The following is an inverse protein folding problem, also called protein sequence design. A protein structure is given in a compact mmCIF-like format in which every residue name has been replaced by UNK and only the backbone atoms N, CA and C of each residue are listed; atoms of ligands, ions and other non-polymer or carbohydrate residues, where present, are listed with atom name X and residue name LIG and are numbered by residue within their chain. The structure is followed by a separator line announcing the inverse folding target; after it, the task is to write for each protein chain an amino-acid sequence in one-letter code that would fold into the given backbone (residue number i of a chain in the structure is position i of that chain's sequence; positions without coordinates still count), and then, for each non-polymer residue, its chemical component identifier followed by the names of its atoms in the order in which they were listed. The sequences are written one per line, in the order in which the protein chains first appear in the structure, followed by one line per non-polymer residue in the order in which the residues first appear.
data_IF_955233922710
#
_entry.id   IF_955233922710
#
_cell.length_a   1.000
_cell.length_b   1.000
_cell.length_c   1.000
_cell.angle_alpha   90.00
_cell.angle_beta   90.00
_cell.angle_gamma   90.00
#
_symmetry.space_group_name_H-M   'P 1'
#
loop_
_entity.id
_entity.type
_entity.pdbx_description
1 polymer ?
#
# COMPACT_ATOMS: atom_id res chain seq x y z
N UNK A 1 53.36 28.34 80.39
CA UNK A 1 53.20 29.28 79.06
C UNK A 1 53.37 28.15 78.05
N UNK A 2 53.68 26.66 78.27
CA UNK A 2 53.67 25.97 77.17
C UNK A 2 52.67 25.32 76.39
N UNK A 3 51.32 25.65 77.34
CA UNK A 3 50.14 25.06 76.93
C UNK A 3 49.09 26.15 75.74
N UNK A 4 49.39 27.07 76.41
CA UNK A 4 48.63 28.25 75.04
C UNK A 4 49.55 28.50 73.73
N UNK A 5 50.66 28.25 73.62
CA UNK A 5 51.21 27.76 72.72
C UNK A 5 50.90 26.62 71.27
N UNK A 6 50.36 25.59 71.98
CA UNK A 6 49.99 24.29 71.54
C UNK A 6 48.55 24.63 71.17
N UNK A 7 47.84 25.59 71.58
CA UNK A 7 46.54 25.88 71.51
C UNK A 7 46.19 26.88 70.27
N UNK A 8 47.55 27.72 70.27
CA UNK A 8 47.36 28.57 68.99
C UNK A 8 48.19 27.99 67.55
N UNK A 9 48.47 27.15 67.57
CA UNK A 9 49.24 26.06 66.90
C UNK A 9 48.25 25.54 66.18
N UNK A 10 47.26 24.65 67.29
CA UNK A 10 46.77 24.03 66.40
C UNK A 10 45.20 24.96 65.75
N UNK A 11 44.90 25.87 65.93
CA UNK A 11 43.89 26.91 65.77
C UNK A 11 44.60 27.45 64.44
N UNK A 12 45.69 27.50 63.88
CA UNK A 12 46.38 27.85 62.99
C UNK A 12 46.08 27.16 61.56
N UNK A 13 46.30 25.48 62.17
CA UNK A 13 46.30 24.55 61.21
C UNK A 13 44.71 23.85 60.94
N UNK A 14 43.94 24.47 61.58
CA UNK A 14 42.45 24.40 61.12
C UNK A 14 41.84 25.24 60.35
N UNK A 15 42.55 26.14 60.25
CA UNK A 15 42.55 27.63 59.29
C UNK A 15 43.30 27.47 57.49
N UNK A 16 44.28 26.31 57.77
CA UNK A 16 44.77 26.63 56.41
C UNK A 16 44.05 25.25 55.42
N UNK A 17 42.88 24.53 56.03
CA UNK A 17 42.82 23.25 55.48
C UNK A 17 40.78 23.95 54.61
N UNK A 18 40.64 25.28 54.59
CA UNK A 18 39.26 25.84 54.03
C UNK A 18 39.98 26.77 52.59
N UNK A 19 40.63 26.43 51.49
CA UNK A 19 40.54 26.96 50.35
C UNK A 19 41.47 25.99 49.49
N UNK A 20 40.59 24.43 48.84
CA UNK A 20 41.21 24.17 47.96
C UNK A 20 40.20 24.13 46.59
N UNK A 21 40.80 25.53 46.06
CA UNK A 21 39.98 26.81 45.14
C UNK A 21 40.68 25.14 43.47
N UNK A 22 41.42 24.59 43.92
CA UNK A 22 42.09 23.68 42.69
C UNK A 22 40.81 22.69 42.97
N UNK A 23 40.38 22.16 44.04
CA UNK A 23 39.56 20.81 43.71
C UNK A 23 37.98 21.42 43.37
N UNK A 24 37.87 22.63 43.76
CA UNK A 24 36.65 23.44 43.29
C UNK A 24 36.51 23.50 41.96
N UNK A 25 37.60 24.20 41.20
CA UNK A 25 37.94 23.91 39.71
C UNK A 25 37.83 22.65 39.03
N UNK A 26 38.35 21.61 39.87
CA UNK A 26 38.56 20.36 39.17
C UNK A 26 36.95 19.87 39.32
N UNK A 27 36.33 19.77 40.14
CA UNK A 27 34.55 19.49 39.99
C UNK A 27 33.76 20.05 39.27
N UNK A 28 34.10 21.18 39.12
CA UNK A 28 33.33 22.35 38.41
C UNK A 28 33.51 21.87 36.77
N UNK A 29 35.26 21.89 36.35
CA UNK A 29 35.35 21.27 35.08
C UNK A 29 34.41 20.01 34.60
N UNK A 30 34.62 18.67 35.81
CA UNK A 30 33.93 17.44 35.60
C UNK A 30 32.52 18.08 35.65
N UNK A 31 31.97 18.46 35.97
CA UNK A 31 30.33 18.65 35.88
C UNK A 31 29.66 18.92 35.08
N UNK A 32 30.84 20.19 34.22
CA UNK A 32 30.47 20.93 32.35
C UNK A 32 30.40 19.66 31.66
N UNK A 33 31.58 19.00 32.16
CA UNK A 33 31.92 17.52 31.13
C UNK A 33 30.74 16.34 30.90
N UNK A 34 30.33 16.50 32.28
CA UNK A 34 29.21 15.63 32.14
C UNK A 34 28.01 16.08 32.13
N UNK A 35 27.74 17.26 31.91
CA UNK A 35 26.55 17.79 31.54
C UNK A 35 26.22 18.02 29.63
N UNK A 36 27.36 18.34 29.32
CA UNK A 36 28.09 18.14 28.10
C UNK A 36 27.72 17.40 27.36
N UNK A 37 28.20 15.81 27.94
CA UNK A 37 27.85 14.40 27.37
C UNK A 37 26.50 14.01 27.58
N UNK A 38 25.97 14.38 28.53
CA UNK A 38 24.62 14.40 29.19
C UNK A 38 23.36 14.68 28.38
N UNK A 39 23.91 16.08 27.11
CA UNK A 39 23.16 17.01 26.61
C UNK A 39 23.29 15.76 24.94
N UNK A 40 24.94 15.57 24.79
CA UNK A 40 25.07 14.80 23.35
C UNK A 40 24.27 13.32 23.31
N UNK A 41 24.48 12.95 24.72
CA UNK A 41 23.72 11.60 24.66
C UNK A 41 21.59 12.01 24.70
N UNK A 42 21.39 13.05 25.02
CA UNK A 42 19.79 13.09 24.94
C UNK A 42 19.57 13.44 23.05
N UNK A 43 20.21 14.20 22.47
CA UNK A 43 19.79 14.19 21.25
C UNK A 43 20.06 12.91 20.30
N UNK A 44 21.12 12.25 20.96
CA UNK A 44 21.37 11.03 20.03
C UNK A 44 20.19 9.96 20.38
N UNK A 45 19.39 9.83 21.33
CA UNK A 45 18.15 8.94 21.87
C UNK A 45 17.09 9.84 21.15
N UNK A 46 17.18 10.35 21.16
CA UNK A 46 15.62 11.34 20.53
C UNK A 46 16.13 11.20 18.93
N UNK A 47 17.29 11.11 18.18
CA UNK A 47 17.48 10.46 16.55
C UNK A 47 17.15 9.03 16.75
N UNK A 48 17.78 8.38 17.60
CA UNK A 48 17.37 7.01 17.66
C UNK A 48 15.75 6.35 17.71
N UNK A 49 15.02 7.07 19.02
CA UNK A 49 13.63 7.00 18.65
C UNK A 49 13.14 7.43 16.92
N UNK A 50 13.68 8.60 16.94
CA UNK A 50 13.01 9.03 15.36
C UNK A 50 13.25 7.73 14.27
N UNK A 51 14.65 7.35 14.28
CA UNK A 51 14.65 6.12 13.30
C UNK A 51 13.64 4.74 13.69
N UNK A 52 13.48 4.66 15.31
CA UNK A 52 12.63 3.54 15.72
C UNK A 52 11.18 3.73 14.90
N UNK A 53 10.38 4.49 15.14
CA UNK A 53 9.06 5.08 14.48
C UNK A 53 9.32 5.13 13.10
N UNK A 54 10.09 5.18 12.51
CA UNK A 54 10.07 5.31 10.72
C UNK A 54 9.96 3.87 10.49
N UNK A 55 11.10 3.09 11.26
CA UNK A 55 11.28 1.45 10.49
C UNK A 55 9.81 0.95 11.20
N UNK A 56 9.48 1.16 12.72
CA UNK A 56 8.31 0.50 12.50
C UNK A 56 6.38 0.98 11.74
N UNK A 57 6.59 2.16 11.36
CA UNK A 57 5.91 2.72 9.99
C UNK A 57 6.10 1.88 8.95
N UNK A 58 7.17 1.84 7.96
CA UNK A 58 7.61 0.97 7.15
C UNK A 58 7.58 -0.19 7.34
N UNK A 59 7.65 -1.21 8.28
CA UNK A 59 6.79 -2.15 8.72
C UNK A 59 5.93 -2.49 8.64
N UNK A 60 4.74 -1.76 9.02
CA UNK A 60 3.63 -1.27 9.61
C UNK A 60 3.20 -1.52 7.87
N UNK A 61 4.16 -0.66 6.96
CA UNK A 61 3.67 0.04 5.44
C UNK A 61 4.03 -1.86 4.57
N UNK A 62 4.86 -2.09 5.35
CA UNK A 62 5.03 -4.19 4.75
C UNK A 62 4.22 -4.76 4.55
N UNK A 63 3.57 -4.47 6.22
CA UNK A 63 2.42 -5.48 5.84
C UNK A 63 0.75 -4.81 5.83
N UNK A 64 0.30 -3.72 5.19
CA UNK A 64 -0.05 -3.02 4.50
C UNK A 64 0.63 -3.08 2.95
N UNK A 65 1.26 -3.91 2.31
CA UNK A 65 1.85 -3.71 1.08
C UNK A 65 1.00 -2.79 0.56
N UNK A 66 1.50 -1.92 -0.76
CA UNK A 66 0.94 -1.34 -1.55
C UNK A 66 1.82 -1.67 -2.59
N UNK A 67 2.55 -3.22 -1.73
CA UNK A 67 3.43 -4.05 -2.86
C UNK A 67 1.96 -4.42 -3.99
N UNK A 68 0.62 -3.64 -4.66
CA UNK A 68 0.46 -4.67 -5.50
C UNK A 68 0.98 -5.88 -6.00
N UNK A 69 1.03 -6.64 -5.57
CA UNK A 69 1.31 -7.82 -5.94
C UNK A 69 0.60 -8.08 -7.53
N UNK A 70 0.50 -7.28 -8.62
CA UNK A 70 -0.02 -7.29 -9.79
C UNK A 70 -0.32 -8.82 -9.98
N UNK A 71 -1.75 -8.97 -9.49
CA UNK A 71 -2.48 -10.28 -9.73
C UNK A 71 -2.11 -10.73 -11.45
N UNK A 72 -0.99 -10.70 -11.83
CA UNK A 72 -0.69 -10.67 -13.69
C UNK A 72 -1.86 -11.69 -14.24
N UNK A 73 -2.88 -11.28 -15.01
CA UNK A 73 -3.36 -12.29 -15.82
C UNK A 73 -2.80 -13.47 -16.26
N UNK A 74 -2.87 -14.88 -16.75
CA UNK A 74 -2.28 -15.47 -16.83
C UNK A 74 -1.69 -15.72 -18.21
N UNK A 75 -0.41 -16.00 -18.95
CA UNK A 75 0.24 -15.13 -20.05
C UNK A 75 -0.76 -16.07 -21.27
N UNK A 76 -1.66 -16.80 -20.87
CA UNK A 76 -2.04 -17.92 -22.05
C UNK A 76 -3.89 -17.21 -22.99
N UNK A 77 -4.48 -16.06 -21.83
CA UNK A 77 -5.51 -16.01 -22.48
C UNK A 77 -4.94 -13.92 -22.38
N UNK A 78 -3.84 -13.56 -22.45
CA UNK A 78 -3.18 -12.58 -23.33
C UNK A 78 -3.39 -12.59 -25.08
N UNK A 79 -3.47 -10.93 -25.22
CA UNK A 79 -4.11 -10.92 -26.89
C UNK A 79 -5.32 -10.10 -26.92
N UNK A 80 -5.66 -10.52 -28.21
CA UNK A 80 -7.66 -10.27 -28.62
C UNK A 80 -8.20 -11.20 -29.18
N UNK A 81 -9.34 -10.68 -28.53
CA UNK A 81 -10.30 -11.97 -28.45
C UNK A 81 -11.34 -11.13 -29.15
N UNK A 82 -12.52 -11.89 -29.78
CA UNK A 82 -13.55 -11.51 -30.17
C UNK A 82 -14.70 -11.94 -28.93
N UNK A 83 -15.62 -10.61 -28.90
CA UNK A 83 -16.50 -11.38 -27.47
C UNK A 83 -18.06 -10.88 -28.26
N UNK A 84 -18.64 -12.30 -27.87
CA UNK A 84 -20.01 -12.23 -28.22
C UNK A 84 -20.69 -12.00 -26.48
N UNK A 85 -21.64 -11.18 -26.67
CA UNK A 85 -22.72 -11.13 -25.27
C UNK A 85 -23.92 -11.59 -25.76
N UNK A 86 -24.77 -12.03 -24.82
CA UNK A 86 -26.21 -11.87 -24.63
C UNK A 86 -26.91 -11.79 -23.63
N UNK A 87 -27.53 -11.37 -23.45
CA UNK A 87 -28.79 -10.83 -22.32
C UNK A 87 -29.74 -11.98 -21.88
N UNK A 88 -28.92 -12.27 -20.77
CA UNK A 88 -29.50 -13.70 -20.19
C UNK A 88 -31.05 -13.62 -19.18
N UNK A 89 -30.62 -12.37 -18.48
CA UNK A 89 -31.49 -11.54 -17.45
C UNK A 89 -31.60 -10.16 -17.48
N UNK A 90 -32.41 -9.21 -17.47
CA UNK A 90 -32.92 -8.30 -17.45
C UNK A 90 -33.88 -7.40 -17.22
N UNK A 91 -33.61 -6.32 -15.66
CA UNK A 91 -34.82 -5.35 -15.24
C UNK A 91 -34.55 -4.00 -15.70
N UNK A 92 -33.48 -4.25 -16.24
CA UNK A 92 -33.59 -2.59 -17.45
C UNK A 92 -33.85 -2.38 -18.61
N UNK A 93 -34.54 -1.13 -18.82
CA UNK A 93 -35.52 -0.50 -19.80
C UNK A 93 -34.76 -0.48 -20.44
N UNK A 94 -33.36 -0.32 -20.87
CA UNK A 94 -32.30 -0.50 -21.88
C UNK A 94 -31.73 -1.83 -23.00
N UNK A 95 -32.15 -2.90 -21.86
CA UNK A 95 -31.74 -3.96 -22.11
C UNK A 95 -32.83 -5.22 -22.27
N UNK A 96 -32.71 -5.99 -23.19
CA UNK A 96 -33.86 -6.99 -23.71
C UNK A 96 -33.23 -8.44 -23.44
N UNK A 97 -34.09 -9.48 -23.60
CA UNK A 97 -33.62 -10.73 -22.84
C UNK A 97 -33.27 -11.51 -24.74
N UNK A 98 -31.86 -12.00 -24.92
CA UNK A 98 -32.17 -12.22 -26.03
C UNK A 98 -30.97 -11.19 -26.87
N UNK A 99 -30.85 -9.76 -26.47
CA UNK A 99 -30.18 -8.99 -27.18
C UNK A 99 -28.47 -9.33 -27.41
N UNK A 100 -28.19 -9.18 -28.57
CA UNK A 100 -26.82 -9.58 -29.15
C UNK A 100 -25.67 -8.54 -28.95
N UNK A 101 -24.55 -9.09 -28.85
CA UNK A 101 -23.78 -7.34 -28.82
C UNK A 101 -21.94 -8.37 -29.41
N UNK A 102 -21.75 -7.26 -30.17
CA UNK A 102 -20.25 -8.08 -30.25
C UNK A 102 -18.95 -6.72 -30.25
N UNK A 103 -18.30 -7.24 -29.39
CA UNK A 103 -17.02 -6.56 -28.96
C UNK A 103 -15.46 -7.11 -28.96
N UNK A 104 -14.90 -6.11 -29.10
CA UNK A 104 -13.42 -6.31 -29.40
C UNK A 104 -12.75 -6.39 -27.87
N UNK A 105 -11.87 -7.24 -27.48
CA UNK A 105 -11.56 -7.49 -26.23
C UNK A 105 -9.75 -7.47 -26.10
N UNK A 106 -9.30 -6.74 -25.50
CA UNK A 106 -7.59 -6.69 -25.70
C UNK A 106 -7.28 -6.81 -24.48
N UNK A 107 -6.98 -7.91 -23.66
CA UNK A 107 -6.66 -8.42 -22.65
C UNK A 107 -4.99 -8.43 -22.70
N UNK A 108 -4.07 -7.57 -21.22
CA UNK A 108 -3.05 -7.48 -21.34
C UNK A 108 -2.83 -7.94 -19.82
N UNK A 109 -1.43 -7.78 -19.33
CA UNK A 109 -1.29 -8.72 -18.11
C UNK A 109 -1.90 -7.84 -16.89
N UNK A 110 -2.26 -7.11 -16.72
CA UNK A 110 -2.55 -5.86 -15.60
C UNK A 110 -4.31 -5.45 -16.00
N UNK A 111 -4.78 -5.42 -17.16
CA UNK A 111 -5.91 -4.66 -17.64
C UNK A 111 -6.86 -5.02 -19.24
N UNK A 112 -7.77 -5.44 -18.82
CA UNK A 112 -8.66 -5.23 -19.89
C UNK A 112 -9.35 -4.28 -20.84
N UNK A 113 -9.33 -3.93 -22.00
CA UNK A 113 -9.57 -2.84 -22.90
C UNK A 113 -11.30 -3.85 -23.52
N UNK A 114 -12.15 -3.12 -23.44
CA UNK A 114 -13.10 -3.19 -24.45
C UNK A 114 -13.37 -2.41 -25.30
N UNK A 115 -13.74 -2.54 -26.48
CA UNK A 115 -14.18 -1.66 -27.36
C UNK A 115 -15.12 -2.23 -28.51
N UNK A 116 -16.38 -1.29 -28.04
CA UNK A 116 -17.63 -1.45 -28.81
C UNK A 116 -17.96 -1.52 -30.34
N UNK A 117 -19.23 -1.56 -31.13
CA UNK A 117 -18.54 -1.32 -32.39
C UNK A 117 -18.88 0.05 -32.80
N UNK A 118 -19.24 0.94 -31.91
CA UNK A 118 -18.79 2.47 -32.34
C UNK A 118 -17.50 2.66 -31.02
N UNK A 119 -16.25 2.35 -31.60
CA UNK A 119 -15.37 2.56 -31.14
C UNK A 119 -14.93 3.26 -29.99
N UNK A 120 -16.00 3.12 -28.95
CA UNK A 120 -15.71 3.59 -27.38
C UNK A 120 -14.87 2.31 -26.56
N UNK A 121 -14.04 2.73 -25.92
CA UNK A 121 -13.40 1.96 -25.07
C UNK A 121 -13.87 1.84 -23.63
N UNK A 122 -13.80 0.84 -23.03
CA UNK A 122 -14.36 0.54 -21.76
C UNK A 122 -12.97 -0.06 -21.00
N UNK A 123 -12.22 0.76 -19.89
CA UNK A 123 -10.88 0.00 -19.33
C UNK A 123 -11.46 -0.23 -17.83
N UNK A 124 -10.89 -1.98 -17.69
CA UNK A 124 -11.32 -2.57 -16.46
C UNK A 124 -9.92 -3.17 -15.62
N UNK A 125 -9.82 -3.08 -14.34
CA UNK A 125 -8.80 -3.91 -13.44
C UNK A 125 -9.60 -5.26 -13.60
N UNK A 126 -8.15 -6.08 -13.39
CA UNK A 126 -8.80 -7.83 -13.87
C UNK A 126 -7.99 -8.47 -12.53
N UNK A 127 -8.67 -9.35 -11.51
CA UNK A 127 -8.06 -10.07 -10.82
C UNK A 127 -8.42 -11.40 -11.22
N UNK A 128 -6.93 -12.34 -10.79
CA UNK A 128 -7.10 -13.68 -11.53
C UNK A 128 -7.12 -14.60 -9.97
N UNK A 129 -8.33 -15.25 -9.62
CA UNK A 129 -8.56 -16.29 -8.22
C UNK A 129 -8.58 -17.82 -8.97
N UNK A 130 -7.17 -18.35 -9.59
CA UNK A 130 -6.84 -19.51 -9.79
C UNK A 130 -7.91 -20.04 -11.03
N UNK A 131 -9.00 -19.76 -11.05
CA UNK A 131 -9.72 -20.53 -12.40
C UNK A 131 -10.93 -19.52 -12.61
N UNK A 132 -11.16 -18.25 -12.19
CA UNK A 132 -11.72 -16.96 -12.44
C UNK A 132 -10.85 -15.58 -12.97
N UNK A 133 -11.36 -14.99 -13.42
CA UNK A 133 -10.89 -13.22 -13.62
C UNK A 133 -12.20 -12.82 -13.18
N UNK A 134 -12.41 -12.47 -12.19
CA UNK A 134 -12.82 -10.86 -11.95
C UNK A 134 -12.34 -9.45 -12.43
N UNK A 135 -13.20 -8.82 -12.83
CA UNK A 135 -13.00 -7.84 -13.60
C UNK A 135 -13.65 -6.34 -12.99
N UNK A 136 -13.77 -5.42 -12.72
CA UNK A 136 -14.60 -4.34 -11.97
C UNK A 136 -14.15 -3.20 -13.45
N UNK A 137 -14.98 -2.36 -13.52
CA UNK A 137 -14.91 -0.90 -14.22
C UNK A 137 -13.55 -0.30 -13.78
N UNK A 138 -12.76 0.19 -14.16
CA UNK A 138 -12.50 1.38 -13.41
C UNK A 138 -12.93 3.02 -13.19
N UNK A 139 -13.37 3.33 -12.09
CA UNK A 139 -14.61 3.96 -11.55
C UNK A 139 -13.67 5.27 -12.11
N UNK A 140 -14.80 5.86 -13.92
CA UNK A 140 -14.53 7.19 -14.21
C UNK A 140 -15.52 8.12 -13.68
N UNK A 141 -15.17 8.78 -12.71
CA UNK A 141 -16.21 9.39 -12.40
C UNK A 141 -17.69 9.85 -12.43
N UNK A 142 -17.73 9.56 -13.95
CA UNK A 142 -18.67 10.51 -14.26
C UNK A 142 -19.92 8.97 -15.06
N UNK A 143 -20.20 7.79 -14.80
CA UNK A 143 -21.05 6.59 -14.75
C UNK A 143 -21.36 6.41 -13.53
N UNK A 144 -22.96 6.50 -12.98
CA UNK A 144 -23.34 6.03 -11.63
C UNK A 144 -23.59 4.53 -12.35
N UNK A 145 -23.36 3.52 -13.12
CA UNK A 145 -23.77 1.99 -13.41
C UNK A 145 -22.11 1.25 -13.12
N UNK A 146 -22.17 0.35 -12.14
CA UNK A 146 -21.50 -0.22 -12.10
C UNK A 146 -21.17 -1.95 -12.78
N UNK A 147 -19.75 -2.36 -13.49
CA UNK A 147 -19.90 -2.88 -14.43
C UNK A 147 -18.47 -4.21 -13.51
N UNK A 148 -19.62 -5.38 -13.58
CA UNK A 148 -18.49 -6.76 -12.55
C UNK A 148 -19.16 -7.94 -13.86
N UNK A 149 -17.61 -7.80 -14.29
CA UNK A 149 -17.07 -9.26 -15.76
C UNK A 149 -16.58 -10.27 -14.37
N UNK A 150 -17.39 -11.66 -14.41
CA UNK A 150 -16.72 -12.45 -14.21
C UNK A 150 -16.47 -13.52 -15.27
N UNK A 151 -15.04 -13.72 -15.60
CA UNK A 151 -14.64 -15.02 -17.01
C UNK A 151 -14.03 -16.16 -16.26
N UNK A 152 -14.94 -17.43 -16.56
CA UNK A 152 -13.88 -18.45 -16.27
C UNK A 152 -13.12 -18.61 -17.45
N UNK A 153 -11.74 -19.24 -17.06
CA UNK A 153 -10.49 -19.89 -17.16
C UNK A 153 -10.53 -20.99 -17.67
N UNK A 154 -10.49 -21.69 -18.44
CA UNK A 154 -10.09 -22.88 -18.40
C UNK A 154 -9.16 -23.54 -18.22
N UNK A 155 -8.71 -24.59 -17.71
CA UNK A 155 -7.20 -24.92 -17.35
C UNK A 155 -6.52 -25.31 -18.09
N UNK A 156 -7.12 -25.67 -19.28
CA UNK A 156 -6.26 -26.09 -20.62
C UNK A 156 -6.08 -24.30 -21.64
N UNK A 157 -5.50 -24.88 -22.36
CA UNK A 157 -5.22 -24.05 -23.97
C UNK A 157 -6.52 -24.30 -24.50
N UNK A 158 -6.94 -23.12 -24.07
CA UNK A 158 -8.06 -23.17 -25.43
C UNK A 158 -8.47 -21.71 -26.14
N UNK A 159 -9.04 -21.71 -27.07
CA UNK A 159 -8.82 -20.26 -28.10
C UNK A 159 -10.44 -19.96 -27.79
N UNK A 160 -10.84 -20.28 -26.59
CA UNK A 160 -12.54 -19.54 -25.89
C UNK A 160 -12.40 -19.85 -25.01
N UNK A 161 -12.73 -18.63 -24.04
CA UNK A 161 -13.31 -18.43 -22.82
C UNK A 161 -14.55 -18.19 -22.51
N UNK A 162 -15.62 -18.66 -21.55
CA UNK A 162 -16.93 -18.37 -21.36
C UNK A 162 -16.38 -17.82 -19.95
N UNK A 163 -17.84 -17.08 -19.62
CA UNK A 163 -17.95 -15.76 -18.83
C UNK A 163 -19.79 -15.24 -18.32
N UNK A 164 -19.96 -14.61 -17.60
CA UNK A 164 -20.94 -13.83 -17.45
C UNK A 164 -20.72 -12.48 -16.96
N UNK A 165 -21.18 -11.37 -17.33
CA UNK A 165 -21.15 -9.86 -16.99
C UNK A 165 -22.75 -9.29 -16.45
N UNK A 166 -22.66 -8.83 -15.56
CA UNK A 166 -23.35 -8.15 -14.71
C UNK A 166 -23.51 -6.92 -15.00
N UNK A 167 -24.28 -5.87 -15.18
CA UNK A 167 -24.40 -4.75 -15.25
C UNK A 167 -25.54 -4.11 -14.30
N UNK A 168 -25.24 -3.44 -12.83
CA UNK A 168 -25.71 -3.07 -11.99
C UNK A 168 -25.93 -1.31 -12.19
N UNK A 169 -27.51 -0.83 -12.59
CA UNK A 169 -27.71 0.36 -12.93
C UNK A 169 -28.06 0.81 -11.79
N UNK A 170 -28.75 2.23 -11.66
CA UNK A 170 -29.23 3.23 -10.10
C UNK A 170 -30.63 1.65 -9.52
N UNK A 171 -31.29 1.41 -10.04
CA UNK A 171 -32.56 0.27 -9.94
C UNK A 171 -32.57 -0.67 -10.53
N UNK A 172 -31.52 -1.28 -11.18
CA UNK A 172 -31.72 -2.20 -12.52
C UNK A 172 -30.59 -3.05 -12.50
N UNK A 173 -30.75 -4.13 -12.74
CA UNK A 173 -29.67 -5.18 -12.99
C UNK A 173 -29.85 -5.91 -14.27
N UNK A 174 -28.45 -6.27 -15.18
CA UNK A 174 -28.78 -6.88 -16.46
C UNK A 174 -27.61 -8.25 -16.53
N UNK A 175 -27.63 -8.97 -16.66
CA UNK A 175 -26.81 -10.30 -17.08
C UNK A 175 -26.87 -10.55 -18.18
N UNK A 176 -25.59 -10.84 -18.56
CA UNK A 176 -25.34 -11.06 -20.24
C UNK A 176 -24.39 -12.41 -19.78
N UNK A 177 -24.48 -13.36 -20.72
CA UNK A 177 -23.63 -14.47 -21.07
C UNK A 177 -22.34 -13.90 -21.76
N UNK A 178 -21.09 -14.30 -21.89
CA UNK A 178 -19.76 -14.16 -22.46
C UNK A 178 -19.17 -14.96 -22.48
N UNK A 179 -18.97 -15.27 -24.31
CA UNK A 179 -18.59 -15.86 -25.22
C UNK A 179 -17.01 -15.27 -25.26
N UNK A 180 -15.63 -15.41 -25.47
CA UNK A 180 -14.45 -15.05 -25.97
C UNK A 180 -13.91 -15.85 -27.22
N UNK A 181 -13.57 -15.48 -28.30
CA UNK A 181 -12.91 -16.34 -29.37
C UNK A 181 -11.85 -16.01 -29.71
N UNK A 182 -10.38 -16.41 -29.38
CA UNK A 182 -9.22 -15.64 -29.79
C UNK A 182 -8.87 -15.47 -31.34
N UNK A 183 -8.58 -14.15 -31.40
CA UNK A 183 -8.50 -13.89 -32.66
C UNK A 183 -6.87 -13.93 -33.13
N UNK A 184 -6.92 -15.46 -34.04
CA UNK A 184 -5.46 -15.66 -34.80
C UNK A 184 -5.25 -15.11 -35.86
N UNK A 185 -4.14 -13.91 -35.51
CA UNK A 185 -3.37 -13.74 -36.84
C UNK A 185 -2.44 -14.62 -37.61
#
# INVERSE_FOLDING_TARGET
MKFSLLFLLFFGFSLSSCDDSKKENQLKEREKNLLLRETEFAVKKQDYEILLALRDSLENAENTADTIAATLLPQNILGKWNGKMVCTESSCAEHVIGDQRNDTWIISAQQVIIINKSGSEHIYTAKFTGSEIKMSSLNNTTSPNKSEITLQVPAEITDRIKGNRELTGKDCVSKFSVELEKIKN
#
